data_IF_841863139254
#
_entry.id   IF_841863139254
#
_cell.length_a   1.000
_cell.length_b   1.000
_cell.length_c   1.000
_cell.angle_alpha   90.00
_cell.angle_beta   90.00
_cell.angle_gamma   90.00
#
_symmetry.space_group_name_H-M   'P 1'
#
loop_
_entity.id
_entity.type
_entity.pdbx_description
1 polymer ?
#
# COMPACT_ATOMS: atom_id res chain seq x y z
N UNK A 1 8.70 -21.64 -19.03
CA UNK A 1 9.10 -21.53 -17.91
C UNK A 1 8.44 -20.14 -17.55
N UNK A 2 7.28 -20.49 -16.71
CA UNK A 2 7.18 -19.13 -16.37
C UNK A 2 7.50 -17.66 -15.43
N UNK A 3 7.55 -16.86 -15.88
CA UNK A 3 7.47 -15.61 -14.59
C UNK A 3 6.80 -14.57 -15.61
N UNK A 4 5.52 -14.69 -15.21
CA UNK A 4 4.44 -12.98 -15.44
C UNK A 4 5.01 -12.37 -14.19
N UNK A 5 5.74 -11.65 -14.04
CA UNK A 5 6.30 -10.32 -13.08
C UNK A 5 7.07 -9.19 -12.75
N UNK A 6 7.16 -9.09 -14.25
CA UNK A 6 6.78 -7.84 -14.75
C UNK A 6 6.06 -6.90 -15.29
N UNK A 7 5.14 -7.20 -14.90
CA UNK A 7 4.07 -5.92 -15.77
C UNK A 7 4.18 -4.71 -14.80
N UNK A 8 4.20 -4.40 -13.24
CA UNK A 8 3.70 -3.64 -12.59
C UNK A 8 5.21 -2.40 -12.73
N UNK A 9 6.50 -3.60 -12.75
CA UNK A 9 7.54 -2.33 -12.79
C UNK A 9 7.19 -2.06 -14.67
N UNK A 10 7.16 -2.29 -15.30
CA UNK A 10 6.64 -2.06 -16.49
C UNK A 10 5.81 -0.72 -16.20
N UNK A 11 4.75 -1.07 -16.38
CA UNK A 11 3.57 -0.20 -15.79
C UNK A 11 4.01 0.94 -14.96
N UNK A 12 4.84 0.87 -14.13
CA UNK A 12 5.02 2.06 -13.11
C UNK A 12 6.37 2.96 -13.68
N UNK A 13 7.14 1.85 -14.77
CA UNK A 13 8.21 2.49 -15.55
C UNK A 13 8.21 3.21 -16.80
N UNK A 14 7.02 3.28 -17.26
CA UNK A 14 6.43 3.95 -18.55
C UNK A 14 5.83 4.98 -17.77
N UNK A 15 5.28 5.26 -16.66
CA UNK A 15 5.07 6.72 -16.51
C UNK A 15 5.77 7.67 -16.36
N UNK A 16 5.44 8.87 -16.49
CA UNK A 16 6.48 10.41 -16.53
C UNK A 16 6.49 10.40 -15.37
N UNK A 17 7.62 11.43 -14.71
CA UNK A 17 7.83 11.20 -13.06
C UNK A 17 6.44 12.40 -12.34
N UNK A 18 5.61 12.87 -13.56
CA UNK A 18 4.60 13.27 -12.44
C UNK A 18 3.52 12.45 -12.18
N UNK A 19 3.19 11.67 -13.16
CA UNK A 19 1.94 10.68 -13.21
C UNK A 19 2.84 9.79 -11.75
N UNK A 20 4.18 9.22 -11.49
CA UNK A 20 4.29 8.38 -10.19
C UNK A 20 3.95 8.94 -9.39
N UNK A 21 4.30 9.96 -9.35
CA UNK A 21 4.13 11.14 -8.13
C UNK A 21 2.36 10.92 -7.31
N UNK A 22 1.52 11.24 -8.84
CA UNK A 22 0.38 10.86 -8.76
C UNK A 22 0.03 10.06 -7.91
N UNK A 23 0.35 8.83 -8.87
CA UNK A 23 0.14 7.04 -7.95
C UNK A 23 0.48 7.40 -6.50
N UNK A 24 1.70 7.06 -6.30
CA UNK A 24 2.30 7.74 -5.12
C UNK A 24 1.65 8.11 -3.57
N UNK A 25 0.90 9.45 -4.41
CA UNK A 25 0.28 9.92 -3.20
C UNK A 25 -1.28 9.54 -2.93
N UNK A 26 -1.95 9.01 -4.79
CA UNK A 26 -2.84 8.13 -3.75
C UNK A 26 -3.44 7.15 -3.22
N UNK A 27 -1.91 6.07 -3.34
CA UNK A 27 -1.48 5.11 -2.46
C UNK A 27 -1.11 5.00 -1.21
N UNK A 28 -0.64 6.55 -1.09
CA UNK A 28 -0.60 7.03 0.76
C UNK A 28 -1.76 7.28 0.76
N UNK A 29 -2.57 8.18 0.35
CA UNK A 29 -4.09 8.28 0.87
C UNK A 29 -4.57 7.17 1.12
N UNK A 30 -4.80 5.99 0.50
CA UNK A 30 -5.59 5.56 0.40
C UNK A 30 -5.10 4.30 2.03
N UNK A 31 -3.17 4.09 1.40
CA UNK A 31 -2.83 3.06 3.09
C UNK A 31 -3.44 3.87 4.17
N UNK A 32 -3.69 5.45 4.47
CA UNK A 32 -4.05 6.38 5.58
C UNK A 32 -5.33 5.99 6.03
N UNK A 33 -6.13 5.92 4.73
CA UNK A 33 -7.88 5.80 4.63
C UNK A 33 -8.38 4.29 5.65
N UNK A 34 -7.53 3.47 4.60
CA UNK A 34 -7.61 2.09 5.73
C UNK A 34 -7.16 1.74 7.00
N UNK A 35 -5.92 2.36 7.27
CA UNK A 35 -5.46 2.22 8.39
C UNK A 35 -6.32 3.48 9.35
N UNK A 36 -6.79 4.23 9.35
CA UNK A 36 -7.69 4.87 9.71
C UNK A 36 -9.42 4.50 10.34
N UNK A 37 -9.51 3.24 9.15
CA UNK A 37 -10.77 2.56 9.25
C UNK A 37 -10.73 1.16 10.18
N UNK A 38 -9.44 1.05 10.88
CA UNK A 38 -9.15 -0.34 11.23
C UNK A 38 -9.58 -0.07 12.98
N UNK A 39 -10.16 -1.07 13.24
CA UNK A 39 -10.24 -1.11 14.98
C UNK A 39 -9.47 -0.75 15.79
N UNK A 40 -9.21 -0.01 17.32
CA UNK A 40 -8.37 0.65 17.79
C UNK A 40 -7.43 -0.78 18.08
N UNK A 41 -7.27 -2.01 18.28
CA UNK A 41 -6.39 -3.08 18.81
C UNK A 41 -5.83 -3.01 17.45
N UNK A 42 -6.41 -3.58 15.91
CA UNK A 42 -5.36 -3.67 14.88
C UNK A 42 -4.88 -2.83 14.84
N UNK A 43 -5.14 -1.52 14.51
CA UNK A 43 -4.67 0.02 14.38
C UNK A 43 -3.13 -0.14 15.29
N UNK A 44 -3.45 -0.49 16.45
CA UNK A 44 -2.09 -0.30 17.35
C UNK A 44 -1.29 -1.52 16.20
N UNK A 45 -1.39 -2.64 16.93
CA UNK A 45 -1.06 -3.66 16.02
C UNK A 45 0.04 -3.83 14.38
N UNK A 46 -0.58 -2.82 13.74
CA UNK A 46 -0.56 -2.24 12.69
C UNK A 46 0.55 -0.92 11.99
N UNK A 47 0.90 -0.10 13.53
CA UNK A 47 1.26 1.32 13.72
C UNK A 47 2.20 1.22 13.03
N UNK A 48 3.43 0.82 13.50
CA UNK A 48 4.62 0.64 12.93
C UNK A 48 4.77 0.30 11.78
N UNK A 49 4.22 -0.87 11.15
CA UNK A 49 4.21 -0.98 9.56
C UNK A 49 3.59 -0.22 8.84
N UNK A 50 2.45 0.41 9.16
CA UNK A 50 1.96 1.96 8.57
C UNK A 50 2.74 2.87 8.24
N UNK A 51 3.54 3.50 9.37
CA UNK A 51 4.35 4.63 9.55
C UNK A 51 5.14 4.28 8.89
N UNK A 52 5.64 3.05 8.82
CA UNK A 52 7.36 2.46 7.63
C UNK A 52 6.75 2.91 6.03
N UNK A 53 5.47 2.54 6.16
CA UNK A 53 5.05 2.15 4.78
C UNK A 53 4.54 3.72 4.04
N UNK A 54 3.92 4.46 5.33
CA UNK A 54 3.30 5.62 4.69
C UNK A 54 5.32 7.24 4.29
N UNK A 55 5.96 6.33 5.09
CA UNK A 55 7.09 6.95 4.56
C UNK A 55 7.92 6.96 3.54
N UNK A 56 7.35 5.19 3.58
CA UNK A 56 8.42 5.23 1.79
C UNK A 56 7.65 5.42 0.34
N UNK A 57 6.18 5.51 0.81
CA UNK A 57 5.08 6.46 -0.61
C UNK A 57 5.69 7.40 -0.08
N UNK A 58 5.39 7.83 0.97
CA UNK A 58 6.07 9.67 0.47
C UNK A 58 7.08 9.74 0.42
N UNK A 59 8.05 9.32 0.35
CA UNK A 59 9.31 9.18 -0.01
C UNK A 59 9.52 9.41 -1.84
N UNK A 60 8.99 8.80 -2.40
CA UNK A 60 8.96 8.44 -3.92
C UNK A 60 7.56 9.28 -4.18
N UNK A 61 6.25 9.72 -3.22
CA UNK A 61 5.29 11.07 -4.00
C UNK A 61 6.96 12.14 -4.59
N UNK A 62 7.72 12.47 -3.48
CA UNK A 62 8.56 13.49 -3.88
C UNK A 62 9.66 13.00 -4.59
N UNK A 63 10.33 11.76 -4.71
CA UNK A 63 11.58 11.40 -5.43
C UNK A 63 10.91 10.28 -6.32
N UNK A 64 10.24 10.46 -7.56
CA UNK A 64 9.78 9.29 -8.07
C UNK A 64 11.12 8.31 -8.47
N UNK A 65 11.91 8.04 -8.01
CA UNK A 65 13.01 7.31 -8.24
C UNK A 65 13.89 6.21 -7.39
N UNK A 66 14.07 5.00 -7.98
CA UNK A 66 14.58 3.70 -7.02
C UNK A 66 15.45 4.08 -6.16
N UNK A 67 15.87 3.84 -5.30
CA UNK A 67 16.96 3.86 -4.86
C UNK A 67 17.51 2.15 -4.41
N UNK A 68 18.89 2.15 -3.54
CA UNK A 68 19.46 1.67 -3.70
C UNK A 68 18.81 0.14 -2.81
N UNK A 69 17.93 1.03 -1.65
CA UNK A 69 17.25 0.01 -0.68
C UNK A 69 15.61 0.13 -0.75
N UNK A 70 14.93 0.44 -1.78
CA UNK A 70 13.67 0.15 -2.16
C UNK A 70 13.71 0.62 -3.39
N UNK A 71 12.88 -0.21 -4.11
CA UNK A 71 12.10 0.05 -5.53
C UNK A 71 10.86 0.25 -5.35
N UNK A 72 10.19 1.09 -6.37
CA UNK A 72 9.03 1.67 -6.38
C UNK A 72 7.62 0.70 -6.84
N UNK A 73 8.37 -0.58 -7.48
CA UNK A 73 7.39 -1.46 -7.23
C UNK A 73 7.03 -2.35 -6.12
N UNK A 74 8.12 -2.58 -5.39
CA UNK A 74 7.91 -3.11 -3.84
C UNK A 74 7.26 -2.42 -3.14
N UNK A 75 7.35 -0.73 -3.04
CA UNK A 75 6.23 0.01 -2.47
C UNK A 75 4.81 -0.24 -2.86
N UNK A 76 4.84 -0.65 -4.14
CA UNK A 76 3.48 -0.25 -4.45
C UNK A 76 2.56 -1.80 -4.75
N UNK A 77 3.11 -2.90 -4.44
CA UNK A 77 3.24 -4.12 -3.81
C UNK A 77 2.83 -4.14 -2.56
N UNK A 78 3.79 -3.75 -0.95
CA UNK A 78 3.78 -3.21 0.05
C UNK A 78 2.17 -2.21 0.40
N UNK A 79 1.96 -1.71 -0.10
CA UNK A 79 0.76 -0.83 -0.20
C UNK A 79 -0.43 -2.10 -0.82
N UNK A 80 -0.65 -2.30 -1.72
CA UNK A 80 -1.70 -3.28 -2.11
C UNK A 80 -1.46 -4.29 -1.04
N UNK A 81 -0.81 -4.73 -0.95
CA UNK A 81 -0.82 -6.29 0.31
C UNK A 81 -1.74 -5.69 2.17
N UNK A 82 -0.90 -4.27 2.00
CA UNK A 82 -1.54 -3.84 3.29
C UNK A 82 -2.67 -3.22 3.34
N UNK A 83 -2.91 -2.81 2.07
CA UNK A 83 -4.50 -2.61 2.11
C UNK A 83 -5.58 -3.94 1.75
N UNK A 84 -5.06 -4.78 1.17
CA UNK A 84 -5.94 -6.10 0.85
C UNK A 84 -5.60 -7.03 2.53
N UNK A 85 -4.52 -7.00 3.26
CA UNK A 85 -4.90 -7.25 4.60
C UNK A 85 -5.57 -6.62 5.68
N UNK A 86 -5.18 -5.36 5.36
CA UNK A 86 -6.25 -4.42 6.48
C UNK A 86 -7.91 -4.42 6.52
N UNK A 87 -7.67 -4.05 4.83
CA UNK A 87 -9.68 -4.34 4.48
C UNK A 87 -10.55 -5.50 4.53
N UNK A 88 -9.12 -6.81 4.53
CA UNK A 88 -10.00 -8.10 4.79
C UNK A 88 -9.97 -8.54 6.04
N UNK A 89 -9.55 -7.80 7.02
CA UNK A 89 -9.55 -7.79 8.70
C UNK A 89 -11.18 -7.14 8.90
N UNK A 90 -11.59 -5.63 8.61
CA UNK A 90 -12.32 -4.51 8.55
C UNK A 90 -13.50 -5.89 8.34
N UNK A 91 -13.79 -6.36 6.89
CA UNK A 91 -14.54 -6.67 7.08
C UNK A 91 -15.13 -7.91 7.65
N UNK A 92 -14.29 -8.77 8.55
CA UNK A 92 -14.23 -9.98 9.16
C UNK A 92 -14.85 -9.19 10.81
N UNK A 93 -14.32 -8.25 11.13
CA UNK A 93 -14.83 -7.33 12.52
C UNK A 93 -16.73 -7.07 12.11
N UNK A 94 -16.88 -6.82 11.22
CA UNK A 94 -17.97 -6.80 10.80
C UNK A 94 -19.07 -7.59 10.56
N UNK A 95 -18.76 -9.15 10.36
CA UNK A 95 -19.52 -10.16 10.33
C UNK A 95 -19.79 -11.11 11.74
N UNK A 96 -20.38 -10.31 12.85
CA UNK A 96 -21.24 -10.75 13.29
C UNK A 96 -22.63 -11.38 12.81
N UNK A 97 -22.23 -12.05 12.30
CA UNK A 97 -23.82 -13.24 11.53
C UNK A 97 -24.03 -13.94 12.40
N UNK A 98 -24.95 -14.26 13.43
CA UNK A 98 -25.60 -14.80 13.89
C UNK A 98 -26.56 -15.19 12.91
N UNK A 99 -26.07 -16.75 12.44
CA UNK A 99 -27.31 -17.71 11.80
C UNK A 99 -27.63 -18.21 12.84
N UNK A 100 -29.28 -17.69 13.31
CA UNK A 100 -30.31 -18.24 14.06
C UNK A 100 -31.47 -19.50 12.75
#
# INVERSE_FOLDING_TARGET
>A
MERANGGLEAEISDLTGEERRVVFRDLKTEVTRVFCQLDPPTRFHWASSARKLLEMLGFFETDPQDTFAFSMEQAVELACEFIKQAGSRAARDGVGITLH
#
